data_IF_783505474254
#
_entry.id   IF_783505474254
#
_cell.length_a   1.000
_cell.length_b   1.000
_cell.length_c   1.000
_cell.angle_alpha   90.00
_cell.angle_beta   90.00
_cell.angle_gamma   90.00
#
_symmetry.space_group_name_H-M   'P 1'
#
loop_
_entity.id
_entity.type
_entity.pdbx_description
1 polymer ?
#
# COMPACT_ATOMS: atom_id res chain seq x y z
N UNK A 1 -28.14 -29.44 6.72
CA UNK A 1 -27.14 -30.33 6.34
C UNK A 1 -26.45 -29.43 4.88
N UNK A 2 -27.29 -28.66 3.80
CA UNK A 2 -26.76 -28.53 2.91
C UNK A 2 -26.49 -27.01 3.18
N UNK A 3 -26.47 -26.54 3.54
CA UNK A 3 -25.79 -24.73 4.34
C UNK A 3 -24.37 -24.90 4.75
N UNK A 4 -23.67 -26.53 5.85
CA UNK A 4 -22.81 -26.50 5.90
C UNK A 4 -22.46 -26.10 7.36
N UNK A 5 -23.49 -25.94 8.53
CA UNK A 5 -23.50 -25.48 9.87
C UNK A 5 -23.37 -26.81 10.61
N UNK A 6 -23.73 -28.15 10.23
CA UNK A 6 -23.78 -28.75 10.97
C UNK A 6 -22.47 -30.46 10.73
N UNK A 7 -21.68 -30.14 11.94
CA UNK A 7 -20.82 -31.68 11.59
C UNK A 7 -21.42 -32.73 11.27
N UNK A 8 -20.49 -34.12 10.82
CA UNK A 8 -21.18 -35.54 11.24
C UNK A 8 -21.93 -35.77 12.48
N UNK A 9 -21.76 -35.18 13.49
CA UNK A 9 -22.56 -35.61 15.32
C UNK A 9 -23.94 -35.09 14.81
N UNK A 10 -24.73 -34.77 13.70
CA UNK A 10 -25.69 -33.86 13.98
C UNK A 10 -26.78 -35.26 13.46
N UNK A 11 -26.34 -35.99 12.69
CA UNK A 11 -27.22 -37.02 11.93
C UNK A 11 -27.63 -38.39 12.80
N UNK A 12 -27.47 -38.31 13.76
CA UNK A 12 -27.65 -39.65 14.49
C UNK A 12 -26.97 -40.78 14.23
N UNK A 13 -27.05 -41.68 14.73
CA UNK A 13 -26.21 -43.19 14.66
C UNK A 13 -26.22 -43.69 13.22
N UNK A 14 -25.41 -43.56 12.34
CA UNK A 14 -25.63 -44.09 11.10
C UNK A 14 -26.00 -45.37 10.88
N UNK A 15 -26.19 -46.21 11.64
CA UNK A 15 -27.51 -47.72 11.93
C UNK A 15 -28.75 -47.26 11.56
N UNK A 16 -29.50 -46.60 11.68
CA UNK A 16 -30.46 -45.84 11.55
C UNK A 16 -31.16 -45.82 10.15
N UNK A 17 -29.90 -45.67 9.41
CA UNK A 17 -30.21 -45.42 7.37
C UNK A 17 -30.16 -46.64 6.77
N UNK A 18 -30.20 -47.10 5.76
CA UNK A 18 -30.24 -47.95 4.57
C UNK A 18 -28.85 -48.11 4.37
N UNK A 19 -28.18 -49.19 4.51
CA UNK A 19 -26.48 -49.47 4.41
C UNK A 19 -26.37 -48.55 3.08
N UNK A 20 -27.09 -48.67 1.90
CA UNK A 20 -26.72 -47.69 0.53
C UNK A 20 -26.43 -46.19 0.88
N UNK A 21 -27.67 -45.86 1.35
CA UNK A 21 -28.01 -43.88 2.07
C UNK A 21 -27.01 -43.94 3.10
N UNK A 22 -26.54 -44.40 3.91
CA UNK A 22 -25.27 -44.62 5.21
C UNK A 22 -24.16 -44.42 3.88
N UNK A 23 -23.42 -45.19 3.65
CA UNK A 23 -22.61 -45.05 2.82
C UNK A 23 -22.46 -43.79 2.10
N UNK A 24 -23.38 -43.70 1.15
CA UNK A 24 -23.59 -42.64 0.20
C UNK A 24 -23.48 -40.81 1.20
N UNK A 25 -23.55 -41.00 2.17
CA UNK A 25 -23.94 -39.83 2.88
C UNK A 25 -22.37 -39.60 3.86
N UNK A 26 -22.16 -40.69 4.18
CA UNK A 26 -20.78 -40.52 4.81
C UNK A 26 -19.26 -40.61 3.51
N UNK A 27 -19.70 -40.60 2.49
CA UNK A 27 -18.80 -40.33 2.01
C UNK A 27 -18.84 -38.62 0.97
N UNK A 28 -20.17 -38.49 0.67
CA UNK A 28 -20.96 -36.62 0.58
C UNK A 28 -20.06 -35.76 1.65
N UNK A 29 -20.30 -36.73 2.89
CA UNK A 29 -19.86 -35.56 3.96
C UNK A 29 -18.15 -35.75 4.17
N UNK A 30 -17.75 -36.67 4.16
CA UNK A 30 -15.90 -36.45 4.22
C UNK A 30 -15.73 -35.58 2.89
N UNK A 31 -16.30 -35.78 1.28
CA UNK A 31 -16.36 -34.96 0.24
C UNK A 31 -16.67 -33.56 0.72
N UNK A 32 -17.51 -32.98 1.48
CA UNK A 32 -17.90 -32.38 2.13
C UNK A 32 -16.35 -31.31 3.03
N UNK A 33 -16.24 -32.71 3.73
CA UNK A 33 -15.21 -31.75 5.06
C UNK A 33 -13.65 -31.88 4.27
N UNK A 34 -13.33 -32.54 3.10
CA UNK A 34 -11.75 -32.16 2.19
C UNK A 34 -12.42 -31.23 1.61
N UNK A 35 -13.26 -30.69 1.18
CA UNK A 35 -13.65 -29.52 0.07
C UNK A 35 -13.27 -28.48 0.58
N UNK A 36 -14.03 -28.37 2.35
CA UNK A 36 -13.45 -27.04 3.61
C UNK A 36 -12.14 -26.92 3.49
N UNK A 37 -11.38 -28.20 4.08
CA UNK A 37 -10.51 -28.28 4.14
C UNK A 37 -9.23 -27.56 3.40
N UNK A 38 -9.14 -27.93 2.18
CA UNK A 38 -8.87 -27.62 0.65
C UNK A 38 -8.99 -25.98 0.77
N UNK A 39 -10.20 -25.41 1.12
CA UNK A 39 -10.43 -24.00 0.81
C UNK A 39 -9.39 -23.28 1.85
N UNK A 40 -9.99 -23.93 3.41
CA UNK A 40 -9.20 -22.92 4.17
C UNK A 40 -7.78 -22.66 3.93
N UNK A 41 -7.29 -24.06 3.23
CA UNK A 41 -5.71 -23.90 3.06
C UNK A 41 -5.66 -23.27 2.19
N UNK A 42 -6.30 -22.60 0.99
CA UNK A 42 -6.14 -22.04 -0.35
C UNK A 42 -6.15 -20.55 0.70
N UNK A 43 -7.16 -20.59 1.27
CA UNK A 43 -7.30 -18.95 1.86
C UNK A 43 -6.47 -18.71 2.88
N UNK A 44 -5.94 -19.52 3.49
CA UNK A 44 -4.58 -19.49 4.38
C UNK A 44 -3.12 -18.98 3.38
N UNK A 45 -3.41 -19.33 2.46
CA UNK A 45 -2.14 -19.26 1.39
C UNK A 45 -2.39 -17.93 0.77
N UNK A 46 -3.45 -17.53 0.45
CA UNK A 46 -3.90 -16.47 -0.43
C UNK A 46 -3.56 -15.21 0.21
N UNK A 47 -4.29 -15.19 1.70
CA UNK A 47 -3.53 -14.26 2.92
C UNK A 47 -2.06 -14.16 3.03
N UNK A 48 -1.60 -15.03 3.41
CA UNK A 48 0.28 -15.42 3.60
C UNK A 48 0.31 -14.61 2.15
N UNK A 49 0.10 -14.59 1.42
CA UNK A 49 1.04 -14.21 -0.40
C UNK A 49 0.50 -12.57 -0.34
N UNK A 50 -0.81 -12.84 -0.10
CA UNK A 50 -1.04 -10.99 -0.06
C UNK A 50 -0.90 -10.09 0.70
N UNK A 51 -0.25 -10.87 2.25
CA UNK A 51 0.52 -10.22 3.59
C UNK A 51 1.47 -9.93 3.22
N UNK A 52 2.70 -10.61 2.13
CA UNK A 52 4.23 -10.26 2.19
C UNK A 52 4.12 -9.21 0.87
N UNK A 53 5.16 -9.02 0.62
CA UNK A 53 5.96 -7.81 -0.16
C UNK A 53 6.76 -9.03 -1.20
N UNK A 54 6.88 -9.53 -2.71
CA UNK A 54 7.36 -10.38 -3.16
C UNK A 54 8.79 -10.41 -3.35
N UNK A 55 9.48 -9.11 -3.09
CA UNK A 55 10.82 -8.94 -3.42
C UNK A 55 11.39 -9.06 -2.50
N UNK A 56 11.21 -8.60 -1.56
CA UNK A 56 12.15 -8.74 -0.26
C UNK A 56 11.18 -9.65 1.04
N UNK A 57 10.34 -10.35 0.82
CA UNK A 57 9.52 -11.29 1.52
C UNK A 57 9.18 -11.01 3.14
N UNK A 58 9.01 -9.48 3.35
CA UNK A 58 8.86 -8.86 4.31
C UNK A 58 7.24 -8.43 4.12
N UNK A 59 6.73 -8.06 5.61
CA UNK A 59 5.43 -7.44 5.25
C UNK A 59 4.72 -6.22 4.09
N UNK A 60 4.43 -6.23 3.57
CA UNK A 60 3.28 -5.92 2.51
C UNK A 60 2.95 -4.30 3.09
N UNK A 61 2.38 -3.00 2.61
CA UNK A 61 1.41 -2.33 2.69
C UNK A 61 0.53 -2.22 3.42
N UNK A 62 -0.19 -2.94 2.90
CA UNK A 62 -1.38 -4.04 3.08
C UNK A 62 -1.75 -4.10 4.44
N UNK A 63 -1.12 -5.32 5.06
CA UNK A 63 -0.90 -5.78 5.85
C UNK A 63 -0.47 -4.97 7.12
N UNK A 64 0.43 -3.75 6.83
CA UNK A 64 1.28 -3.00 8.28
C UNK A 64 0.13 -1.71 7.84
N UNK A 65 -1.10 -1.72 7.52
CA UNK A 65 -2.08 -0.40 7.49
C UNK A 65 -3.12 -0.85 8.09
N UNK A 66 -3.36 -2.78 7.51
CA UNK A 66 -4.15 -3.08 8.63
C UNK A 66 -3.87 -3.69 10.22
N UNK A 67 -2.76 -3.57 10.58
CA UNK A 67 -2.39 -4.29 11.81
C UNK A 67 -2.36 -2.74 12.52
N UNK A 68 -2.18 -1.60 11.84
CA UNK A 68 -2.06 -0.16 12.29
C UNK A 68 -3.48 0.02 12.86
N UNK A 69 -3.92 0.17 11.68
CA UNK A 69 -5.66 0.47 12.20
C UNK A 69 -6.47 -0.46 13.33
N UNK A 70 -6.04 -1.85 13.29
CA UNK A 70 -6.29 -2.63 14.83
C UNK A 70 -5.95 -2.16 15.93
N UNK A 71 -4.88 -1.48 16.18
CA UNK A 71 -4.00 -0.48 16.99
C UNK A 71 -4.58 0.55 17.46
N UNK A 72 -5.02 1.26 16.21
CA UNK A 72 -6.01 2.29 16.14
C UNK A 72 -7.58 2.40 16.66
N UNK A 73 -7.87 1.54 16.20
CA UNK A 73 -9.96 1.13 16.41
C UNK A 73 -9.29 0.51 17.96
N UNK A 74 -8.79 -0.14 18.95
CA UNK A 74 -8.98 -0.87 19.91
C UNK A 74 -9.64 0.43 20.90
N UNK A 75 -10.32 0.37 21.56
CA UNK A 75 -11.24 1.03 22.17
C UNK A 75 -11.50 1.12 24.11
N UNK A 76 -10.93 -0.52 23.77
CA UNK A 76 -10.82 -1.10 25.23
C UNK A 76 -10.34 -0.99 25.97
N UNK A 77 -8.62 -0.95 25.64
CA UNK A 77 -7.39 -0.68 25.60
C UNK A 77 -7.07 0.91 26.24
N UNK A 78 -7.62 1.08 27.30
CA UNK A 78 -7.37 2.69 27.46
C UNK A 78 -5.65 2.53 27.71
N UNK A 79 -4.92 3.79 26.60
CA UNK A 79 -3.52 3.93 26.85
C UNK A 79 -3.03 3.13 25.74
N UNK A 80 -3.55 2.68 24.56
CA UNK A 80 -2.89 2.08 23.55
C UNK A 80 -2.20 3.24 22.53
N UNK A 81 -0.61 3.35 22.91
CA UNK A 81 0.06 3.92 21.83
C UNK A 81 1.52 3.66 21.42
N UNK A 82 1.66 3.62 20.55
CA UNK A 82 3.12 3.63 20.11
C UNK A 82 3.57 4.36 19.10
N UNK A 83 4.36 3.98 18.05
CA UNK A 83 5.55 4.57 17.21
C UNK A 83 5.19 4.42 15.78
N UNK A 84 5.22 4.92 14.66
CA UNK A 84 5.44 4.12 13.39
C UNK A 84 6.87 5.30 12.73
N UNK A 85 7.77 4.55 12.69
CA UNK A 85 8.78 4.71 12.13
C UNK A 85 8.97 4.02 10.52
N UNK A 86 8.72 5.69 9.50
CA UNK A 86 9.02 5.11 7.98
C UNK A 86 10.94 5.51 7.71
N UNK A 87 11.20 4.89 7.17
CA UNK A 87 12.33 4.88 6.58
C UNK A 87 12.84 4.67 5.11
N UNK A 88 13.47 5.03 4.69
CA UNK A 88 13.46 6.16 3.40
C UNK A 88 15.81 5.45 3.00
N UNK A 89 15.19 4.69 1.80
CA UNK A 89 16.12 4.53 1.42
C UNK A 89 16.84 4.91 -0.05
N UNK A 90 17.90 5.14 -0.18
CA UNK A 90 18.18 5.45 -1.80
C UNK A 90 17.22 4.94 -2.85
N UNK A 91 17.03 5.68 -3.58
CA UNK A 91 16.13 5.20 -5.15
C UNK A 91 16.96 4.17 -6.21
N UNK A 92 17.01 3.08 -5.73
CA UNK A 92 17.55 1.73 -6.77
C UNK A 92 16.96 1.90 -7.64
N UNK A 93 16.13 2.44 -8.01
CA UNK A 93 15.09 1.89 -9.36
C UNK A 93 16.32 3.27 -10.59
N UNK A 94 16.63 4.33 -9.40
CA UNK A 94 17.45 5.15 -10.50
C UNK A 94 18.86 4.98 -10.61
N UNK A 95 19.45 4.26 -9.80
CA UNK A 95 20.54 3.24 -9.59
C UNK A 95 21.38 2.31 -10.69
N UNK A 96 19.87 2.01 -11.13
CA UNK A 96 19.98 0.88 -11.66
C UNK A 96 20.68 0.89 -13.72
N UNK A 97 20.21 1.66 -13.48
CA UNK A 97 20.23 2.54 -15.03
C UNK A 97 22.12 3.36 -14.80
N UNK A 98 22.29 3.52 -14.32
CA UNK A 98 23.87 3.95 -14.24
C UNK A 98 25.04 2.21 -13.67
N UNK A 99 24.65 1.47 -12.85
CA UNK A 99 25.45 0.55 -12.59
C UNK A 99 25.07 -0.75 -12.41
N UNK A 100 23.27 -1.50 -13.23
CA UNK A 100 23.76 -2.45 -13.55
C UNK A 100 22.47 -3.26 -12.72
N UNK A 101 21.56 -3.56 -12.83
CA UNK A 101 20.59 -4.27 -12.53
C UNK A 101 20.60 -5.38 -11.18
N UNK A 102 21.68 -6.22 -11.42
CA UNK A 102 22.14 -6.99 -10.52
C UNK A 102 23.18 -6.21 -8.91
N UNK A 103 24.04 -5.69 -9.45
CA UNK A 103 24.56 -4.84 -8.69
C UNK A 103 24.13 -3.94 -7.96
N UNK A 104 22.95 -3.49 -8.17
CA UNK A 104 21.70 -2.67 -7.60
C UNK A 104 21.07 -3.49 -6.82
N UNK A 105 20.35 -4.69 -7.19
CA UNK A 105 19.68 -5.75 -6.47
C UNK A 105 20.57 -6.17 -5.08
N UNK A 106 22.00 -6.78 -5.13
CA UNK A 106 22.70 -6.46 -4.18
C UNK A 106 22.67 -6.08 -3.26
N UNK A 107 22.89 -5.09 -3.16
CA UNK A 107 23.15 -3.71 -2.43
C UNK A 107 21.32 -3.62 -1.73
N UNK A 108 20.52 -3.39 -2.55
CA UNK A 108 19.03 -3.30 -2.01
C UNK A 108 18.77 -4.20 -1.23
N UNK A 109 19.65 -5.77 -1.73
CA UNK A 109 19.05 -7.00 -0.32
C UNK A 109 20.04 -6.33 0.97
N UNK A 110 21.10 -6.30 0.79
CA UNK A 110 22.21 -5.78 1.54
C UNK A 110 21.25 -4.80 2.65
N UNK A 111 20.81 -3.72 2.30
CA UNK A 111 20.39 -2.99 3.63
C UNK A 111 18.78 -3.76 3.91
N UNK A 112 18.04 -4.21 2.87
CA UNK A 112 16.84 -4.75 3.37
C UNK A 112 17.01 -5.67 4.71
N UNK A 113 18.12 -6.57 4.68
CA UNK A 113 18.74 -7.85 5.60
C UNK A 113 18.78 -6.88 6.53
N UNK A 114 19.68 -5.52 6.66
CA UNK A 114 20.40 -4.85 7.88
C UNK A 114 18.90 -4.45 8.70
N UNK A 115 18.04 -3.94 7.98
CA UNK A 115 16.84 -3.00 8.48
C UNK A 115 16.19 -4.49 9.10
N UNK A 116 16.18 -5.68 8.13
CA UNK A 116 15.13 -6.78 9.08
C UNK A 116 15.81 -7.72 10.18
N UNK A 117 17.16 -7.61 10.00
CA UNK A 117 18.03 -8.04 11.07
C UNK A 117 17.67 -7.25 12.31
N UNK A 118 18.18 -5.65 11.98
CA UNK A 118 17.68 -4.65 13.48
C UNK A 118 16.38 -4.46 14.12
N UNK A 119 15.48 -4.90 13.31
CA UNK A 119 14.18 -4.63 13.43
C UNK A 119 13.72 -5.64 14.60
N UNK A 120 14.44 -7.39 14.08
CA UNK A 120 13.88 -7.93 15.20
C UNK A 120 14.51 -8.57 17.07
N UNK A 121 15.86 -7.33 17.05
CA UNK A 121 16.22 -7.10 18.68
C UNK A 121 15.06 -6.35 19.45
N UNK A 122 13.62 -5.83 18.71
CA UNK A 122 12.83 -5.67 18.99
C UNK A 122 11.32 -6.26 19.16
N UNK A 123 10.76 -6.89 20.06
CA UNK A 123 9.89 -8.00 20.45
C UNK A 123 8.55 -7.07 20.10
N UNK A 124 7.84 -7.37 19.24
CA UNK A 124 6.19 -6.80 18.81
C UNK A 124 6.54 -5.73 17.85
N UNK A 125 7.81 -5.29 17.61
CA UNK A 125 8.40 -4.69 15.97
C UNK A 125 7.61 -5.14 14.34
N UNK A 126 6.94 -4.51 13.93
CA UNK A 126 6.52 -4.94 12.75
C UNK A 126 7.03 -4.40 11.62
N UNK A 127 7.84 -4.84 10.88
CA UNK A 127 8.87 -4.01 9.59
C UNK A 127 8.17 -4.97 7.97
N UNK A 128 7.33 -3.55 7.43
CA UNK A 128 6.68 -3.72 6.08
C UNK A 128 7.84 -2.80 4.90
N UNK A 129 7.83 -3.62 3.98
CA UNK A 129 8.21 -2.30 2.54
C UNK A 129 6.93 -1.74 1.98
N UNK A 130 6.98 -0.21 2.49
CA UNK A 130 5.82 -0.10 2.34
C UNK A 130 5.58 1.03 1.20
N UNK A 131 6.47 1.58 0.64
CA UNK A 131 6.95 2.09 -0.98
C UNK A 131 8.41 1.78 -1.37
N UNK A 132 8.29 1.16 -2.73
CA UNK A 132 9.52 1.20 -3.56
C UNK A 132 10.96 1.07 -2.36
N UNK A 133 11.39 2.57 -2.29
CA UNK A 133 12.58 2.05 -1.12
C UNK A 133 12.08 2.55 0.21
N UNK A 134 10.80 2.96 0.87
CA UNK A 134 10.45 3.44 1.88
C UNK A 134 9.76 1.83 2.69
N UNK A 135 10.06 1.95 3.99
CA UNK A 135 9.90 1.02 4.75
C UNK A 135 9.23 1.60 5.79
N UNK A 136 8.31 0.77 6.31
CA UNK A 136 7.80 0.99 7.85
C UNK A 136 8.18 0.38 8.73
N UNK A 137 8.19 0.75 10.23
CA UNK A 137 8.20 0.27 11.29
C UNK A 137 7.11 0.48 12.22
N UNK A 138 6.44 -0.53 12.92
CA UNK A 138 5.03 0.27 14.01
C UNK A 138 5.62 -0.90 15.47
N UNK A 139 5.84 -0.06 15.62
CA UNK A 139 6.34 -0.34 17.39
C UNK A 139 5.35 0.04 18.27
N UNK A 140 4.63 -0.97 18.44
CA UNK A 140 4.10 -0.66 19.69
C UNK A 140 4.31 -0.42 21.34
N UNK A 141 3.40 0.12 22.17
CA UNK A 141 4.19 0.53 23.36
C UNK A 141 5.49 0.90 23.47
N UNK A 142 5.83 1.54 22.38
CA UNK A 142 7.08 2.70 22.14
C UNK A 142 6.91 4.12 23.23
N UNK A 143 7.62 4.54 23.43
CA UNK A 143 7.63 6.18 23.16
C UNK A 143 8.44 6.67 22.43
N UNK A 144 8.57 8.28 22.37
CA UNK A 144 9.43 9.04 21.22
C UNK A 144 10.67 9.29 21.85
N UNK A 145 11.13 8.86 22.98
CA UNK A 145 12.49 9.02 23.34
C UNK A 145 13.27 7.15 23.04
N UNK A 146 12.47 6.51 23.02
CA UNK A 146 12.98 5.06 22.64
C UNK A 146 13.04 4.93 21.14
N UNK A 147 11.73 5.25 20.35
CA UNK A 147 12.11 5.47 19.27
C UNK A 147 13.37 6.05 18.91
N UNK A 148 13.61 7.98 19.33
CA UNK A 148 14.83 8.83 18.79
C UNK A 148 16.31 7.61 19.39
N UNK A 149 16.19 6.52 20.61
CA UNK A 149 17.67 5.38 20.20
C UNK A 149 17.32 5.09 19.58
N UNK A 150 15.94 4.06 18.77
CA UNK A 150 16.10 3.18 18.06
C UNK A 150 16.15 3.90 16.55
N UNK A 151 15.98 5.26 16.21
CA UNK A 151 16.51 5.48 15.02
C UNK A 151 18.16 5.66 15.11
N UNK A 152 18.67 6.62 16.28
CA UNK A 152 20.11 6.29 16.43
C UNK A 152 21.05 5.13 16.27
N UNK A 153 20.41 4.22 16.68
CA UNK A 153 21.08 3.15 16.95
C UNK A 153 21.42 2.45 15.18
N UNK A 154 19.83 2.40 14.87
CA UNK A 154 20.01 2.08 13.25
C UNK A 154 20.88 2.64 12.22
N UNK A 155 20.81 4.26 12.28
CA UNK A 155 21.89 5.24 11.78
C UNK A 155 23.19 4.60 11.91
N UNK A 156 23.52 4.08 13.23
CA UNK A 156 24.80 3.36 13.81
C UNK A 156 24.85 1.97 12.87
N UNK A 157 24.19 1.48 12.77
CA UNK A 157 24.37 0.16 11.86
C UNK A 157 24.50 0.47 10.49
N UNK A 158 23.96 1.47 9.50
CA UNK A 158 24.30 1.75 8.81
C UNK A 158 25.52 2.36 8.49
N UNK A 159 26.29 3.20 9.23
CA UNK A 159 28.01 3.24 9.20
C UNK A 159 28.80 2.03 9.41
N UNK A 160 28.34 1.07 9.75
CA UNK A 160 29.14 -0.09 9.91
C UNK A 160 29.19 -0.71 8.55
N UNK A 161 28.15 -0.52 7.22
CA UNK A 161 28.34 -0.97 6.26
C UNK A 161 29.72 -0.44 5.31
N UNK A 162 30.54 -1.10 4.53
CA UNK A 162 31.54 -1.17 3.95
C UNK A 162 31.52 -0.17 2.54
N UNK A 163 31.75 0.89 2.62
CA UNK A 163 31.72 1.87 1.56
C UNK A 163 31.58 1.21 -0.27
N UNK A 164 30.81 1.80 -0.62
CA UNK A 164 30.15 1.41 -1.81
C UNK A 164 30.49 2.80 -2.70
N UNK A 165 30.80 2.53 -4.05
CA UNK A 165 30.76 4.03 -4.84
C UNK A 165 29.58 4.05 -5.39
N UNK A 166 28.16 3.84 -5.12
CA UNK A 166 27.62 3.27 -5.72
C UNK A 166 26.21 4.08 -4.78
N UNK A 167 26.58 3.82 -3.42
CA UNK A 167 25.88 4.16 -2.50
C UNK A 167 26.92 5.55 -1.72
N UNK A 168 25.89 6.46 -1.63
CA UNK A 168 26.65 7.52 -0.47
C UNK A 168 26.29 7.03 1.21
N UNK A 169 27.11 6.00 1.78
CA UNK A 169 27.36 5.92 2.83
C UNK A 169 26.82 7.28 4.01
N UNK A 170 26.96 8.43 3.72
CA UNK A 170 26.88 9.08 4.91
C UNK A 170 25.40 9.84 4.24
N UNK A 171 24.77 9.31 3.51
CA UNK A 171 23.65 10.14 3.10
C UNK A 171 22.59 9.31 2.49
N UNK A 172 22.31 7.55 3.52
CA UNK A 172 21.64 6.49 2.91
C UNK A 172 20.31 6.42 3.48
N UNK A 173 20.32 6.92 4.84
CA UNK A 173 19.04 6.64 5.64
C UNK A 173 18.29 8.12 5.72
N UNK A 174 17.01 8.34 5.94
CA UNK A 174 16.17 9.16 6.31
C UNK A 174 14.71 8.17 7.34
N UNK A 175 15.07 8.95 8.39
CA UNK A 175 13.92 8.26 9.50
C UNK A 175 12.85 9.30 9.50
N UNK A 176 11.64 8.77 9.59
CA UNK A 176 10.91 9.70 10.14
C UNK A 176 9.94 9.39 11.43
N UNK A 177 9.55 9.36 12.84
CA UNK A 177 9.40 9.02 14.03
C UNK A 177 7.72 9.72 13.81
N UNK A 178 6.38 9.17 13.90
CA UNK A 178 5.44 9.93 14.56
C UNK A 178 4.65 8.79 15.38
N UNK A 179 4.32 9.08 16.70
CA UNK A 179 3.82 9.01 17.65
C UNK A 179 2.08 8.62 17.05
N UNK A 180 1.62 7.67 17.80
CA UNK A 180 0.43 7.54 17.09
C UNK A 180 -0.55 7.37 18.81
N UNK A 181 -2.01 7.41 18.68
CA UNK A 181 -2.84 6.85 20.04
C UNK A 181 -4.14 6.29 19.00
N UNK A 182 -4.48 5.18 19.62
CA UNK A 182 -6.03 4.84 19.87
C UNK A 182 -6.88 6.12 19.54
N UNK A 183 -7.74 5.90 18.40
CA UNK A 183 -8.60 6.76 17.83
C UNK A 183 -7.74 7.44 16.79
N UNK A 184 -6.67 7.34 16.33
CA UNK A 184 -6.23 8.55 15.17
C UNK A 184 -6.85 7.79 13.70
N UNK A 185 -6.70 8.40 12.57
CA UNK A 185 -7.00 7.56 11.63
C UNK A 185 -5.37 7.00 10.84
N UNK A 186 -5.34 5.87 10.77
CA UNK A 186 -4.19 5.16 10.36
C UNK A 186 -3.31 6.15 9.01
N UNK A 187 -4.61 6.53 8.10
CA UNK A 187 -3.60 7.46 6.91
C UNK A 187 -3.16 8.46 7.75
N UNK A 188 -3.26 9.20 8.42
CA UNK A 188 -2.70 10.67 8.65
C UNK A 188 -1.37 10.25 9.51
N UNK A 189 -1.61 9.39 10.31
CA UNK A 189 -0.51 8.76 11.41
C UNK A 189 0.80 8.58 9.88
N UNK A 190 0.01 7.98 9.07
CA UNK A 190 1.53 6.98 7.94
C UNK A 190 1.68 8.86 7.26
N UNK A 191 0.99 9.69 7.33
CA UNK A 191 0.90 10.99 6.28
C UNK A 191 2.18 11.48 7.33
N UNK A 192 1.63 11.76 8.49
CA UNK A 192 2.91 12.70 9.54
C UNK A 192 4.05 11.84 9.67
N UNK A 193 4.42 10.38 9.81
CA UNK A 193 5.31 9.70 9.44
C UNK A 193 6.25 10.02 8.19
N UNK A 194 5.74 10.13 7.29
CA UNK A 194 6.28 10.17 5.82
C UNK A 194 6.91 12.10 5.80
N UNK A 195 5.83 12.74 6.39
CA UNK A 195 6.52 14.34 6.33
C UNK A 195 7.35 14.42 7.68
N UNK A 196 7.81 13.75 8.76
CA UNK A 196 8.82 13.73 9.00
C UNK A 196 9.97 12.96 8.43
N UNK A 197 9.82 11.92 7.73
CA UNK A 197 10.72 11.18 7.02
C UNK A 197 11.63 12.30 5.96
N UNK A 198 10.86 13.09 5.20
CA UNK A 198 10.93 14.23 4.59
C UNK A 198 11.73 15.69 5.23
N UNK A 199 11.40 15.82 6.30
CA UNK A 199 12.17 16.64 7.11
C UNK A 199 13.49 15.89 7.36
N UNK A 200 13.31 14.62 7.77
CA UNK A 200 15.30 14.62 7.82
C UNK A 200 15.85 14.38 7.03
N UNK A 201 15.02 14.22 5.60
CA UNK A 201 16.41 13.87 4.23
C UNK A 201 16.78 15.94 3.89
N UNK A 202 15.61 16.85 4.75
CA UNK A 202 16.17 18.06 4.15
C UNK A 202 17.39 18.49 5.34
N UNK A 203 17.12 17.71 6.27
CA UNK A 203 18.82 17.88 7.57
C UNK A 203 19.93 17.27 6.87
N UNK A 204 19.98 16.81 5.38
CA UNK A 204 21.51 16.27 5.04
C UNK A 204 21.99 15.12 6.00
N UNK A 205 22.20 14.32 5.36
CA UNK A 205 23.25 12.83 5.45
C UNK A 205 21.88 11.99 6.45
N UNK A 206 22.62 11.08 6.64
CA UNK A 206 21.96 10.07 7.61
C UNK A 206 21.34 10.66 8.88
N UNK A 207 20.21 10.50 9.11
CA UNK A 207 19.36 11.50 9.97
C UNK A 207 17.85 10.87 10.45
N UNK A 208 17.47 11.51 11.57
CA UNK A 208 16.04 11.25 11.37
C UNK A 208 15.61 12.23 12.15
N UNK A 209 13.63 12.71 12.00
CA UNK A 209 13.40 13.59 12.56
C UNK A 209 11.77 12.88 13.20
N UNK A 210 11.32 13.70 14.73
CA UNK A 210 9.98 13.73 14.46
C UNK A 210 9.32 14.70 13.64
N UNK A 211 7.90 13.91 13.59
CA UNK A 211 6.69 14.79 13.30
C UNK A 211 6.73 16.10 14.13
N UNK A 212 6.55 17.35 13.35
CA UNK A 212 5.89 18.57 14.35
C UNK A 212 4.99 18.85 13.54
N UNK A 213 3.94 19.15 14.32
CA UNK A 213 2.63 20.04 13.33
C UNK A 213 2.67 21.57 13.15
N UNK A 214 3.86 22.05 13.74
CA UNK A 214 4.36 23.41 13.57
C UNK A 214 5.07 24.05 11.90
N UNK A 215 5.88 22.74 11.34
CA UNK A 215 6.44 23.14 10.37
C UNK A 215 5.08 22.51 9.12
N UNK A 216 5.39 23.80 7.89
CA UNK A 216 4.68 23.71 7.16
C UNK A 216 4.80 22.65 6.03
N UNK A 217 3.78 21.92 5.74
CA UNK A 217 3.51 20.76 4.97
C UNK A 217 3.42 21.18 3.53
N UNK A 218 4.81 20.97 3.00
CA UNK A 218 4.73 21.12 1.40
C UNK A 218 4.37 19.99 0.55
N UNK A 219 3.27 20.14 -0.09
CA UNK A 219 2.73 19.49 -1.06
C UNK A 219 2.00 17.69 -0.75
N UNK A 220 1.49 17.02 -1.78
CA UNK A 220 1.33 15.89 -1.42
C UNK A 220 2.68 15.01 -1.26
N UNK A 221 2.24 14.20 -0.44
CA UNK A 221 3.74 12.83 -0.51
C UNK A 221 2.71 11.78 -1.26
N UNK A 222 3.97 10.77 -1.09
CA UNK A 222 3.44 9.32 -1.21
C UNK A 222 1.69 9.02 -1.00
N UNK A 223 1.83 8.83 0.10
CA UNK A 223 0.93 8.71 1.62
C UNK A 223 -0.45 8.99 0.46
N UNK A 224 0.00 10.28 0.58
CA UNK A 224 -1.45 11.27 0.18
C UNK A 224 -1.52 10.90 -1.27
N UNK A 225 -0.75 10.86 -2.37
CA UNK A 225 -0.84 10.60 -3.59
C UNK A 225 -1.65 9.13 -3.82
N UNK A 226 -0.96 8.25 -3.24
CA UNK A 226 -1.58 6.68 -3.05
C UNK A 226 -3.45 6.72 -2.63
N UNK A 227 -3.30 7.32 -1.91
CA UNK A 227 -4.94 7.46 -1.21
C UNK A 227 -5.39 8.16 -1.93
N UNK A 228 -5.69 9.53 -2.58
CA UNK A 228 -6.15 10.05 -3.82
C UNK A 228 -6.77 9.29 -4.48
N UNK A 229 -5.01 8.35 -5.47
CA UNK A 229 -5.44 7.45 -6.67
C UNK A 229 -6.59 6.57 -6.41
N UNK A 230 -6.31 5.39 -5.06
CA UNK A 230 -7.06 4.38 -5.04
C UNK A 230 -8.09 4.97 -4.65
N UNK A 231 -8.40 5.78 -4.26
CA UNK A 231 -9.91 6.86 -3.93
C UNK A 231 -11.05 6.91 -5.04
N UNK A 232 -9.98 7.46 -6.02
CA UNK A 232 -10.81 7.50 -7.74
C UNK A 232 -10.75 6.46 -8.42
N UNK A 233 -9.81 5.52 -8.10
CA UNK A 233 -10.34 4.37 -8.55
C UNK A 233 -11.64 3.32 -7.99
N UNK A 234 -11.20 3.13 -7.28
CA UNK A 234 -12.81 2.62 -6.24
C UNK A 234 -13.85 3.32 -6.33
N UNK A 235 -14.32 4.64 -6.92
CA UNK A 235 -15.38 5.36 -6.80
C UNK A 235 -15.72 5.70 -8.39
N UNK A 236 -15.14 4.20 -9.32
CA UNK A 236 -15.02 4.81 -10.32
C UNK A 236 -14.63 5.11 -11.47
N UNK A 237 -13.22 5.95 -11.02
CA UNK A 237 -13.05 6.68 -12.04
C UNK A 237 -12.37 8.16 -11.58
N UNK A 238 -11.46 9.28 -12.73
CA UNK A 238 -11.41 10.37 -12.61
C UNK A 238 -12.86 11.15 -13.16
N UNK A 239 -13.06 12.51 -12.48
CA UNK A 239 -13.98 13.37 -13.28
C UNK A 239 -13.95 13.32 -14.77
N UNK A 240 -14.64 13.11 -15.88
CA UNK A 240 -14.94 13.67 -17.42
C UNK A 240 -15.29 14.91 -17.38
N UNK A 241 -14.53 15.76 -17.98
CA UNK A 241 -14.87 16.86 -19.04
C UNK A 241 -14.50 17.32 -20.22
N UNK A 242 -15.31 17.97 -20.69
CA UNK A 242 -15.11 17.94 -21.96
C UNK A 242 -14.60 19.38 -22.63
N UNK A 243 -13.85 19.50 -23.57
CA UNK A 243 -13.08 20.84 -23.83
C UNK A 243 -13.46 20.76 -25.59
N UNK A 244 -14.70 21.66 -25.93
CA UNK A 244 -14.63 21.93 -26.92
C UNK A 244 -13.44 22.68 -27.96
N UNK A 245 -13.20 22.25 -28.62
CA UNK A 245 -12.21 23.20 -30.07
C UNK A 245 -13.35 23.98 -30.87
N UNK A 246 -13.08 25.18 -31.19
CA UNK A 246 -14.17 25.62 -31.86
C UNK A 246 -13.60 26.54 -33.11
N UNK A 247 -13.92 26.60 -33.67
CA UNK A 247 -13.50 27.35 -35.07
C UNK A 247 -13.97 28.66 -34.93
N UNK A 248 -13.20 29.63 -35.62
CA UNK A 248 -13.51 31.18 -35.80
C UNK A 248 -14.96 31.15 -36.01
N UNK A 249 -15.60 30.49 -36.92
CA UNK A 249 -17.30 30.80 -36.68
C UNK A 249 -18.18 30.56 -36.22
N UNK A 250 -17.27 29.75 -34.65
CA UNK A 250 -18.14 29.68 -33.31
C UNK A 250 -18.80 27.96 -33.86
N UNK A 251 -18.21 26.64 -34.77
CA UNK A 251 -18.67 25.64 -34.89
C UNK A 251 -17.51 24.93 -34.37
N UNK A 252 -18.17 23.82 -33.44
CA UNK A 252 -17.38 22.67 -32.67
C UNK A 252 -16.96 21.97 -33.66
N UNK A 253 -15.61 22.38 -34.09
CA UNK A 253 -14.65 21.49 -34.72
C UNK A 253 -14.07 19.58 -33.84
N UNK A 254 -13.72 20.02 -32.78
CA UNK A 254 -13.37 18.31 -31.93
C UNK A 254 -13.56 18.98 -30.71
N UNK A 255 -13.69 17.75 -29.51
CA UNK A 255 -14.52 17.31 -28.04
C UNK A 255 -12.84 17.09 -27.54
N UNK A 256 -12.10 17.49 -26.46
CA UNK A 256 -11.09 16.87 -26.29
C UNK A 256 -11.84 16.30 -24.73
N UNK A 257 -11.19 15.23 -24.61
CA UNK A 257 -11.64 14.86 -22.49
C UNK A 257 -11.00 15.09 -21.95
N UNK A 258 -10.96 15.57 -20.83
CA UNK A 258 -9.97 15.68 -20.05
C UNK A 258 -10.43 15.18 -18.45
N UNK A 259 -9.18 14.80 -18.00
CA UNK A 259 -9.61 13.71 -16.85
C UNK A 259 -9.20 14.67 -15.85
N UNK A 260 -10.24 14.48 -14.11
CA UNK A 260 -9.53 15.26 -13.19
C UNK A 260 -9.77 14.85 -12.01
N UNK A 261 -9.21 14.89 -10.37
CA UNK A 261 -9.51 14.04 -9.36
C UNK A 261 -9.39 15.54 -8.56
N UNK A 262 -9.73 15.32 -7.01
CA UNK A 262 -10.14 16.42 -6.14
C UNK A 262 -9.63 15.80 -4.88
N UNK A 263 -8.93 16.61 -4.48
CA UNK A 263 -7.87 16.75 -3.25
C UNK A 263 -8.65 17.41 -2.10
N UNK A 264 -10.06 16.97 -1.94
CA UNK A 264 -10.96 18.61 -0.91
C UNK A 264 -11.48 18.81 -1.78
N UNK A 265 -11.29 19.88 -1.73
CA UNK A 265 -11.98 21.06 -2.91
C UNK A 265 -11.29 21.22 -4.12
N UNK A 266 -9.79 20.66 -3.84
CA UNK A 266 -8.50 21.25 -4.90
C UNK A 266 -9.02 20.26 -5.98
N UNK A 267 -8.88 21.00 -7.47
CA UNK A 267 -9.00 20.46 -8.23
C UNK A 267 -7.47 19.84 -8.60
N UNK A 268 -7.24 18.47 -9.04
CA UNK A 268 -5.80 18.23 -9.54
C UNK A 268 -5.99 17.21 -11.17
N UNK A 269 -4.63 18.08 -12.04
CA UNK A 269 -5.31 17.91 -13.35
C UNK A 269 -4.90 16.35 -13.70
N UNK A 270 -4.81 15.46 -14.62
CA UNK A 270 -4.12 14.78 -15.00
C UNK A 270 -2.55 14.54 -15.37
N UNK A 271 -2.33 15.78 -15.76
CA UNK A 271 -0.69 15.84 -15.86
C UNK A 271 -0.16 15.65 -14.03
N UNK A 272 -0.74 16.16 -13.49
CA UNK A 272 0.02 16.07 -11.78
C UNK A 272 -0.48 14.35 -11.25
N UNK A 273 -1.71 14.19 -11.64
CA UNK A 273 -1.46 12.39 -11.05
C UNK A 273 -1.03 10.97 -11.87
N UNK A 274 -1.40 11.26 -12.96
CA UNK A 274 -0.76 10.47 -14.00
C UNK A 274 0.92 9.67 -13.73
N UNK A 275 1.59 10.96 -13.45
CA UNK A 275 2.78 10.05 -13.06
C UNK A 275 2.65 9.45 -11.60
N UNK A 276 2.03 9.67 -10.85
CA UNK A 276 2.07 8.96 -10.01
C UNK A 276 1.10 7.60 -9.94
N UNK A 277 0.15 7.74 -10.89
CA UNK A 277 -0.52 6.14 -11.30
C UNK A 277 0.58 5.33 -11.66
N UNK A 278 1.40 5.97 -12.78
CA UNK A 278 2.37 5.22 -13.18
C UNK A 278 3.61 4.54 -11.50
N UNK A 279 3.70 5.45 -11.20
CA UNK A 279 4.95 5.08 -10.22
C UNK A 279 4.82 4.29 -9.30
N UNK A 280 3.06 3.93 -9.06
CA UNK A 280 2.22 3.34 -8.25
C UNK A 280 1.69 1.60 -8.62
N UNK A 281 2.48 1.75 -10.01
CA UNK A 281 2.11 0.40 -10.68
C UNK A 281 0.13 0.38 -10.82
N UNK A 282 -0.35 1.38 -10.71
CA UNK A 282 -1.76 1.66 -11.26
C UNK A 282 -2.06 1.77 -12.57
N UNK A 283 -1.34 1.60 -13.39
CA UNK A 283 -1.77 1.74 -14.72
C UNK A 283 -3.16 1.40 -15.42
N UNK A 284 -2.27 -0.30 -15.63
CA UNK A 284 -3.29 -1.22 -16.08
C UNK A 284 -5.11 -1.00 -15.53
N UNK A 285 -5.17 -0.81 -14.11
CA UNK A 285 -6.59 -0.61 -13.59
C UNK A 285 -6.92 0.43 -13.87
N UNK A 286 -6.05 1.51 -14.25
CA UNK A 286 -6.51 2.99 -14.52
C UNK A 286 -7.45 3.03 -15.82
N UNK A 287 -6.60 2.21 -16.60
CA UNK A 287 -6.72 2.05 -18.37
C UNK A 287 -8.24 1.03 -18.70
N UNK A 288 -8.15 0.38 -18.05
CA UNK A 288 -9.13 -0.65 -17.89
C UNK A 288 -10.87 -0.17 -17.25
N UNK A 289 -10.39 1.12 -16.17
CA UNK A 289 -11.52 1.47 -16.16
C UNK A 289 -11.88 2.78 -16.62
N UNK A 290 -10.92 3.25 -17.55
CA UNK A 290 -11.70 4.09 -18.44
C UNK A 290 -11.81 3.84 -19.61
N UNK A 291 -11.31 2.70 -19.98
CA UNK A 291 -12.31 2.20 -21.38
C UNK A 291 -13.82 1.27 -20.95
N UNK A 292 -13.68 0.58 -19.94
CA UNK A 292 -15.16 0.22 -19.56
C UNK A 292 -16.01 1.55 -19.90
N UNK A 293 -15.93 2.89 -18.76
CA UNK A 293 -16.62 4.06 -18.65
C UNK A 293 -16.89 4.63 -20.11
N UNK A 294 -15.55 4.70 -20.84
CA UNK A 294 -15.57 5.57 -22.35
C UNK A 294 -16.47 4.65 -23.13
N UNK A 295 -16.60 3.37 -23.46
CA UNK A 295 -18.00 2.48 -24.25
C UNK A 295 -19.14 2.70 -24.73
N UNK A 296 -19.01 2.80 -23.14
CA UNK A 296 -20.72 3.11 -22.71
C UNK A 296 -21.30 4.44 -23.66
N UNK A 297 -20.16 5.60 -23.41
CA UNK A 297 -20.42 6.79 -23.43
C UNK A 297 -20.18 7.53 -24.91
N UNK A 298 -19.50 6.51 -25.45
CA UNK A 298 -19.15 6.24 -27.27
C UNK A 298 -20.81 5.79 -27.77
N UNK A 299 -21.30 4.97 -27.46
CA UNK A 299 -22.58 3.94 -27.76
C UNK A 299 -23.77 5.59 -28.14
N UNK A 300 -24.08 5.91 -26.34
CA UNK A 300 -24.96 6.77 -26.95
C UNK A 300 -24.82 8.45 -27.25
N UNK A 301 -23.32 8.49 -27.75
CA UNK A 301 -23.24 9.79 -28.64
C UNK A 301 -23.94 10.03 -29.90
N UNK A 302 -24.11 11.02 -30.52
CA UNK A 302 -24.81 11.44 -31.63
C UNK A 302 -23.34 11.11 -32.66
N UNK A 303 -23.55 10.59 -33.89
CA UNK A 303 -22.69 10.42 -34.59
C UNK A 303 -21.78 11.74 -34.87
N UNK A 304 -22.64 12.78 -35.24
CA UNK A 304 -21.78 14.17 -35.20
C UNK A 304 -20.81 14.40 -33.90
N UNK A 305 -21.44 14.26 -33.25
CA UNK A 305 -19.62 13.90 -31.49
C UNK A 305 -19.01 12.99 -31.54
N UNK A 306 -19.30 11.85 -32.22
CA UNK A 306 -17.97 10.74 -32.30
C UNK A 306 -16.90 11.23 -33.15
N UNK A 307 -17.42 11.74 -34.65
CA UNK A 307 -16.51 12.43 -35.14
C UNK A 307 -15.22 13.58 -34.98
N UNK A 308 -15.39 13.94 -33.61
CA UNK A 308 -15.41 15.08 -33.43
C UNK A 308 -14.43 14.96 -31.77
N UNK A 309 -14.28 13.54 -31.42
CA UNK A 309 -13.83 13.37 -30.39
C UNK A 309 -12.21 12.97 -30.49
N UNK A 310 -11.55 13.50 -29.61
CA UNK A 310 -9.89 12.59 -29.73
C UNK A 310 -10.01 12.72 -27.83
N UNK A 311 -9.20 11.15 -27.64
CA UNK A 311 -9.50 10.56 -26.35
C UNK A 311 -8.36 10.49 -25.90
#
# INVERSE_FOLDING_TARGET
ILNGERGSNVLGTIYEWPPRTSSALDTLLREIQNAREQHSRLDTLIRSYAAQDVKTGLNNRLFFDNQLATLLEDQEKVGTHGIVMMIRLPDFNMLSDTWGHSQVEEQFFTLTNLLSTFMMRYPGALLARYHRSDFAALLPHRTLKEAESIAGQLIKAVDTLPNNKMLDRDDMIHIGICAWRSGQDTEQVMEHAESATRNAGLQGGNSWAIYDDSLPEKGRGNVRWRTLIEQMLSRGGPRLYQKPAVTREGQVHDRELMCRIFDGNEEVSSAEYMPMVLQFGLSEEYDRLQISRLIPLLRYWPEENLASTEI
#
